data_IF_475172599238
#
_entry.id   IF_475172599238
#
_cell.length_a   1.000
_cell.length_b   1.000
_cell.length_c   1.000
_cell.angle_alpha   90.00
_cell.angle_beta   90.00
_cell.angle_gamma   90.00
#
_symmetry.space_group_name_H-M   'P 1'
#
loop_
_entity.id
_entity.type
_entity.pdbx_description
1 polymer ?
#
# COMPACT_ATOMS: atom_id res chain seq x y z
N UNK A 1 -24.99 8.47 29.36
CA UNK A 1 -23.10 7.81 29.92
C UNK A 1 -22.54 7.62 29.25
N UNK A 2 -21.47 8.41 28.95
CA UNK A 2 -20.29 8.19 27.91
C UNK A 2 -19.38 6.90 28.22
N UNK A 3 -19.55 5.95 27.56
CA UNK A 3 -18.92 5.32 27.79
C UNK A 3 -17.49 4.95 28.40
N UNK A 4 -16.85 5.12 29.26
CA UNK A 4 -15.71 5.36 29.74
C UNK A 4 -14.90 4.30 28.86
N UNK A 5 -13.86 4.54 28.19
CA UNK A 5 -12.63 4.31 27.19
C UNK A 5 -11.75 2.96 27.53
N UNK A 6 -11.77 1.87 27.44
CA UNK A 6 -10.66 1.30 27.83
C UNK A 6 -9.61 1.56 27.85
N UNK A 7 -8.96 1.12 29.05
CA UNK A 7 -7.54 1.52 29.59
C UNK A 7 -6.89 0.49 29.29
N UNK A 8 -5.49 0.89 28.78
CA UNK A 8 -4.58 -0.51 28.76
C UNK A 8 -3.38 -0.26 30.21
N UNK A 9 -3.45 -1.60 30.75
CA UNK A 9 -2.79 -1.72 32.17
C UNK A 9 -1.36 -2.75 31.46
N UNK A 10 -0.37 -1.85 31.34
CA UNK A 10 0.93 -1.97 31.42
C UNK A 10 1.84 -3.08 32.43
N UNK A 11 1.33 -3.73 32.84
CA UNK A 11 1.64 -4.66 34.52
C UNK A 11 1.09 -6.15 34.19
N UNK A 12 -0.14 -5.87 33.19
CA UNK A 12 -1.06 -7.01 32.61
C UNK A 12 -0.21 -7.55 30.89
N UNK A 13 -0.32 -8.83 30.94
CA UNK A 13 -0.43 -9.05 29.12
C UNK A 13 -0.86 -8.16 28.49
N UNK A 14 -0.30 -8.04 27.37
CA UNK A 14 -0.84 -6.52 26.10
C UNK A 14 -2.01 -7.41 25.52
N UNK A 15 -1.04 -8.25 24.48
CA UNK A 15 -1.81 -9.09 22.97
C UNK A 15 -3.39 -9.03 23.64
N UNK A 16 -4.21 -9.45 24.49
CA UNK A 16 -5.33 -9.38 24.72
C UNK A 16 -6.18 -8.57 25.25
N UNK A 17 -5.77 -7.03 25.64
CA UNK A 17 -5.94 -5.88 26.12
C UNK A 17 -6.12 -5.10 24.74
N UNK A 18 -5.01 -4.37 23.75
CA UNK A 18 -4.60 -3.60 22.98
C UNK A 18 -6.11 -3.75 22.11
N UNK A 19 -6.67 -4.66 21.85
CA UNK A 19 -8.02 -5.39 20.67
C UNK A 19 -9.28 -4.42 21.36
N UNK A 20 -9.22 -4.44 22.68
CA UNK A 20 -10.66 -3.28 23.60
C UNK A 20 -10.51 -1.87 22.89
N UNK A 21 -8.94 -1.71 22.58
CA UNK A 21 -8.95 0.27 22.46
C UNK A 21 -10.15 0.76 21.41
N UNK A 22 -10.29 -0.32 20.54
CA UNK A 22 -11.15 0.14 19.54
C UNK A 22 -10.60 1.45 18.17
N UNK A 23 -11.13 2.33 17.94
CA UNK A 23 -11.07 3.68 17.22
C UNK A 23 -9.55 4.38 18.04
N UNK A 24 -9.67 3.93 19.09
CA UNK A 24 -8.21 4.90 20.07
C UNK A 24 -7.08 4.33 19.82
N UNK A 25 -7.13 2.81 19.58
CA UNK A 25 -5.90 1.89 18.90
C UNK A 25 -4.87 2.86 18.23
N UNK A 26 -5.56 3.69 16.96
CA UNK A 26 -4.66 4.07 16.10
C UNK A 26 -3.67 4.97 16.69
N UNK A 27 -3.94 5.91 18.04
CA UNK A 27 -3.10 7.55 18.64
C UNK A 27 -2.38 6.35 19.82
N UNK A 28 -3.38 5.53 20.16
CA UNK A 28 -2.70 4.86 21.68
C UNK A 28 -1.06 4.20 20.87
N UNK A 29 -1.04 3.44 19.84
CA UNK A 29 0.04 2.80 19.40
C UNK A 29 1.05 3.41 19.12
N UNK A 30 0.45 4.67 18.52
CA UNK A 30 1.36 5.50 17.76
C UNK A 30 2.42 6.78 18.85
N UNK A 31 2.00 6.64 20.58
CA UNK A 31 2.54 7.38 21.52
C UNK A 31 3.52 6.59 22.05
N UNK A 32 4.61 6.45 21.82
CA UNK A 32 5.92 5.91 21.94
C UNK A 32 6.29 5.75 23.61
N UNK A 33 6.58 4.88 24.13
CA UNK A 33 7.14 4.33 25.69
C UNK A 33 8.54 4.14 25.56
N UNK A 34 9.51 5.51 25.78
CA UNK A 34 10.84 5.06 25.55
C UNK A 34 11.23 4.19 27.05
N UNK A 35 11.33 3.21 27.00
CA UNK A 35 12.09 1.91 27.85
C UNK A 35 12.92 1.37 27.60
N UNK A 36 13.83 0.21 27.99
CA UNK A 36 15.08 -0.74 27.42
C UNK A 36 14.03 -1.98 27.88
N UNK A 37 13.64 -1.94 28.86
CA UNK A 37 12.63 -3.38 28.89
C UNK A 37 10.84 -2.56 28.30
N UNK A 38 10.43 -3.75 27.49
CA UNK A 38 9.33 -3.53 26.98
C UNK A 38 8.24 -4.40 28.17
N UNK A 39 6.68 -4.12 28.05
CA UNK A 39 6.01 -4.94 28.70
C UNK A 39 5.67 -6.16 28.25
N UNK A 40 5.15 -7.48 28.97
CA UNK A 40 4.98 -8.82 28.83
C UNK A 40 3.88 -9.03 27.73
N UNK A 41 3.53 -9.76 26.70
CA UNK A 41 2.16 -9.99 25.48
C UNK A 41 1.94 -11.17 26.22
N UNK A 42 1.77 -12.10 26.54
CA UNK A 42 1.20 -12.92 26.91
C UNK A 42 1.76 -14.04 28.34
N UNK A 43 0.64 -14.09 29.02
CA UNK A 43 0.73 -15.15 30.22
C UNK A 43 1.46 -16.42 30.10
N UNK A 44 1.04 -17.01 28.89
CA UNK A 44 2.13 -18.41 28.74
C UNK A 44 3.84 -18.35 28.45
N UNK A 45 4.29 -18.27 29.44
CA UNK A 45 6.03 -18.65 29.45
C UNK A 45 6.15 -19.08 27.39
N UNK A 46 5.57 -19.92 27.15
CA UNK A 46 5.98 -20.43 25.87
C UNK A 46 5.65 -19.49 24.72
N UNK A 47 4.28 -18.72 24.81
CA UNK A 47 3.83 -17.75 23.52
C UNK A 47 5.02 -16.41 23.59
N UNK A 48 5.12 -15.82 25.02
CA UNK A 48 6.24 -14.81 25.64
C UNK A 48 7.60 -15.10 25.05
N UNK A 49 8.09 -16.30 25.28
CA UNK A 49 9.07 -16.54 25.02
C UNK A 49 9.50 -16.38 22.96
N UNK A 50 8.64 -17.14 22.69
CA UNK A 50 8.02 -16.92 20.98
C UNK A 50 7.74 -15.38 20.24
N UNK A 51 7.81 -14.28 21.28
CA UNK A 51 7.90 -12.83 21.18
C UNK A 51 9.04 -12.31 21.17
N UNK A 52 9.90 -13.01 21.89
CA UNK A 52 11.38 -12.32 22.10
C UNK A 52 12.59 -12.53 21.59
N UNK A 53 12.79 -11.95 19.97
CA UNK A 53 14.09 -12.38 19.52
C UNK A 53 15.02 -11.34 19.75
N UNK A 54 16.40 -12.17 19.83
CA UNK A 54 17.76 -11.37 19.80
C UNK A 54 18.02 -11.24 18.10
N UNK A 55 18.45 -10.02 18.14
CA UNK A 55 19.00 -9.09 17.13
C UNK A 55 19.83 -10.38 15.93
N UNK A 56 21.09 -11.00 16.20
CA UNK A 56 21.95 -12.11 16.09
C UNK A 56 21.14 -13.35 15.64
N UNK A 57 19.94 -13.55 16.13
CA UNK A 57 19.22 -14.87 15.24
C UNK A 57 18.97 -14.53 14.38
N UNK A 58 18.54 -13.17 13.40
CA UNK A 58 18.30 -12.92 12.20
C UNK A 58 19.51 -13.92 11.41
N UNK A 59 20.84 -13.60 11.32
CA UNK A 59 21.50 -13.83 10.63
C UNK A 59 21.79 -15.20 10.55
N UNK A 60 21.88 -15.51 11.91
CA UNK A 60 22.34 -17.08 12.29
C UNK A 60 21.43 -18.23 11.99
N UNK A 61 20.52 -17.78 11.65
CA UNK A 61 19.03 -18.90 11.27
C UNK A 61 18.96 -18.92 9.65
N UNK A 62 19.07 -17.54 8.97
CA UNK A 62 18.58 -17.17 7.78
C UNK A 62 19.77 -17.45 6.67
N UNK A 63 21.00 -17.10 7.23
CA UNK A 63 22.34 -17.17 6.10
C UNK A 63 22.57 -18.66 5.64
N UNK A 64 22.32 -19.37 6.60
CA UNK A 64 22.32 -20.79 6.01
C UNK A 64 21.31 -21.01 5.12
N UNK A 65 20.37 -21.11 4.84
CA UNK A 65 19.12 -20.74 4.21
C UNK A 65 19.64 -20.34 2.84
N UNK A 66 20.14 -18.58 3.10
CA UNK A 66 20.70 -17.86 1.81
C UNK A 66 21.88 -18.90 1.09
N UNK A 67 22.55 -19.24 1.81
CA UNK A 67 23.57 -20.28 1.27
C UNK A 67 23.22 -21.43 0.18
N UNK A 68 22.28 -21.77 1.23
CA UNK A 68 21.48 -22.96 0.68
C UNK A 68 21.06 -22.92 -0.65
N UNK A 69 20.23 -22.18 -0.59
CA UNK A 69 20.01 -21.33 -1.69
C UNK A 69 20.51 -21.15 -2.81
N UNK A 70 22.04 -20.31 -2.51
CA UNK A 70 22.68 -20.09 -3.87
C UNK A 70 23.37 -21.48 -4.21
N UNK A 71 24.02 -22.52 -3.22
CA UNK A 71 24.27 -23.94 -3.67
C UNK A 71 23.60 -24.41 -4.49
N UNK A 72 22.45 -24.57 -4.59
CA UNK A 72 21.36 -25.36 -5.72
C UNK A 72 21.51 -25.05 -6.97
N UNK A 73 21.54 -23.48 -7.14
CA UNK A 73 21.38 -22.50 -8.58
C UNK A 73 23.26 -23.31 -8.90
N UNK A 74 24.14 -22.86 -7.90
CA UNK A 74 25.48 -23.66 -8.43
C UNK A 74 25.20 -25.04 -9.01
N UNK A 75 24.71 -26.01 -8.47
CA UNK A 75 24.58 -26.84 -8.65
C UNK A 75 23.44 -27.53 -9.95
N UNK A 76 22.83 -26.45 -10.53
CA UNK A 76 21.96 -26.00 -11.48
C UNK A 76 23.14 -25.50 -12.73
N UNK A 77 24.48 -25.45 -12.29
CA UNK A 77 24.61 -25.34 -13.33
C UNK A 77 25.15 -23.32 -14.00
N UNK A 78 24.51 -22.65 -12.79
CA UNK A 78 24.85 -21.10 -13.31
C UNK A 78 25.98 -20.98 -12.90
N UNK A 79 26.60 -19.86 -13.58
CA UNK A 79 27.70 -19.29 -13.80
C UNK A 79 27.81 -18.11 -12.58
N UNK A 80 29.02 -17.92 -11.85
CA UNK A 80 28.95 -16.79 -10.26
C UNK A 80 28.43 -15.66 -10.88
N UNK A 81 28.80 -14.67 -12.08
CA UNK A 81 28.21 -14.03 -13.04
C UNK A 81 26.03 -13.93 -12.32
N UNK A 82 25.80 -15.04 -13.01
CA UNK A 82 24.55 -14.99 -13.18
C UNK A 82 23.73 -15.41 -11.78
N UNK A 83 24.54 -15.73 -10.76
CA UNK A 83 24.28 -16.27 -9.45
C UNK A 83 24.21 -14.74 -8.67
N UNK A 84 25.51 -14.01 -8.74
CA UNK A 84 25.48 -12.50 -8.08
C UNK A 84 24.08 -11.86 -8.98
N UNK A 85 24.24 -11.46 -10.26
CA UNK A 85 22.61 -11.14 -11.10
C UNK A 85 21.58 -11.23 -9.97
N UNK A 86 20.88 -12.84 -10.20
CA UNK A 86 19.76 -13.16 -9.37
C UNK A 86 19.75 -12.51 -8.07
N UNK A 87 20.88 -13.12 -7.25
CA UNK A 87 20.78 -12.72 -5.98
C UNK A 87 20.41 -11.02 -6.05
N UNK A 88 21.15 -10.22 -6.58
CA UNK A 88 20.89 -8.86 -6.61
C UNK A 88 19.93 -8.27 -6.66
N UNK A 89 19.08 -8.88 -7.96
CA UNK A 89 17.84 -9.19 -8.34
C UNK A 89 17.00 -9.39 -7.16
N UNK A 90 16.96 -10.14 -6.50
CA UNK A 90 16.40 -10.53 -5.22
C UNK A 90 16.35 -8.98 -4.12
N UNK A 91 17.38 -9.17 -3.72
CA UNK A 91 17.69 -7.90 -2.97
C UNK A 91 16.70 -6.49 -3.11
N UNK A 92 17.35 -6.58 -4.23
CA UNK A 92 16.72 -5.12 -5.28
C UNK A 92 14.62 -5.57 -4.94
N UNK A 93 13.99 -6.71 -5.50
CA UNK A 93 13.00 -6.74 -4.94
C UNK A 93 12.61 -6.62 -3.29
N UNK A 94 13.26 -7.15 -2.36
CA UNK A 94 13.32 -7.06 -1.27
C UNK A 94 13.13 -5.72 -0.65
N UNK A 95 14.15 -4.51 -0.94
CA UNK A 95 13.85 -3.12 -0.96
C UNK A 95 12.03 -2.71 -1.36
N UNK A 96 11.62 -3.15 -2.57
CA UNK A 96 10.29 -2.73 -2.40
C UNK A 96 9.16 -3.24 -1.81
N UNK A 97 9.67 -4.74 -1.36
CA UNK A 97 8.83 -5.25 -0.61
C UNK A 97 8.49 -4.80 0.85
N UNK A 98 10.15 -4.63 1.43
CA UNK A 98 10.41 -3.84 2.75
C UNK A 98 9.65 -2.44 2.61
N UNK A 99 9.16 -1.51 1.58
CA UNK A 99 8.57 0.02 1.78
C UNK A 99 7.25 -0.21 1.53
N UNK A 100 6.70 -1.60 0.49
CA UNK A 100 5.38 -2.01 0.82
C UNK A 100 4.92 -2.70 1.41
N UNK A 101 5.13 -3.49 2.43
CA UNK A 101 5.24 -3.76 3.73
C UNK A 101 4.92 -2.94 4.84
N UNK A 102 6.10 -1.93 4.88
CA UNK A 102 6.20 -0.82 5.94
C UNK A 102 4.63 0.30 5.68
N UNK A 103 4.43 0.26 4.63
CA UNK A 103 3.79 1.29 4.17
C UNK A 103 2.36 1.11 4.54
N UNK A 104 1.92 -0.14 3.51
CA UNK A 104 0.69 -0.76 3.62
C UNK A 104 0.16 -2.02 4.74
N UNK A 105 1.24 -2.61 5.04
CA UNK A 105 0.76 -3.37 6.55
C UNK A 105 1.16 -3.19 7.62
N UNK A 106 2.23 -2.83 7.65
CA UNK A 106 2.67 -1.92 8.85
C UNK A 106 2.22 -1.28 9.58
N UNK A 107 1.80 -0.25 8.48
CA UNK A 107 1.18 1.30 9.39
C UNK A 107 -0.49 1.13 8.48
N UNK A 108 -1.07 -0.34 9.00
CA UNK A 108 -2.28 -0.23 8.43
C UNK A 108 -3.20 0.35 9.56
N UNK A 109 -4.32 1.28 9.21
CA UNK A 109 -5.04 1.57 10.30
C UNK A 109 -6.24 0.50 10.45
N UNK A 110 -6.42 0.00 12.15
CA UNK A 110 -7.32 -0.70 12.57
C UNK A 110 -8.48 -0.26 13.38
N UNK A 111 -9.32 -0.99 13.51
CA UNK A 111 -10.35 -0.39 14.46
C UNK A 111 -10.94 -1.48 15.43
N UNK A 112 -10.87 -2.78 14.82
CA UNK A 112 -11.48 -3.95 15.56
C UNK A 112 -10.49 -4.68 16.56
N UNK A 113 -11.37 -5.56 17.59
CA UNK A 113 -10.46 -6.06 18.46
C UNK A 113 -8.97 -7.00 17.94
N UNK A 114 -9.66 -7.91 16.39
CA UNK A 114 -8.39 -9.09 16.23
C UNK A 114 -7.40 -8.09 15.35
N UNK A 115 -8.32 -6.89 14.69
CA UNK A 115 -7.39 -6.31 13.66
C UNK A 115 -5.96 -5.56 14.62
N UNK A 116 -6.57 -5.20 15.12
CA UNK A 116 -5.78 -4.13 16.43
C UNK A 116 -4.61 -5.51 17.21
N UNK A 117 -5.14 -6.07 17.43
CA UNK A 117 -4.25 -6.85 17.81
C UNK A 117 -3.11 -7.58 16.91
N UNK A 118 -3.43 -7.85 15.57
CA UNK A 118 -2.53 -8.35 14.63
C UNK A 118 -1.77 -7.30 14.25
N UNK A 119 -2.15 -6.07 14.59
CA UNK A 119 -1.63 -4.99 13.69
C UNK A 119 0.10 -4.70 15.17
N UNK A 120 -0.96 -5.09 16.09
CA UNK A 120 0.36 -4.88 16.76
C UNK A 120 1.12 -5.62 17.56
N UNK A 121 1.06 -7.00 16.62
CA UNK A 121 2.20 -7.90 17.39
C UNK A 121 3.11 -7.79 15.52
N UNK A 122 2.57 -7.52 14.55
CA UNK A 122 3.22 -7.22 13.66
C UNK A 122 4.03 -5.87 13.69
N UNK A 123 3.97 -4.74 13.90
CA UNK A 123 4.43 -3.71 14.05
C UNK A 123 4.28 -2.62 15.31
N UNK A 124 2.97 -2.69 15.41
CA UNK A 124 2.46 -1.56 16.49
C UNK A 124 3.19 -1.52 17.82
N UNK A 125 3.40 -2.61 18.31
CA UNK A 125 4.88 -3.17 19.32
C UNK A 125 5.79 -2.41 19.50
N UNK A 126 6.03 -2.41 18.27
CA UNK A 126 7.71 -1.59 17.96
C UNK A 126 7.90 0.03 17.96
N UNK A 127 6.12 0.58 17.18
CA UNK A 127 6.03 1.83 17.24
C UNK A 127 5.92 2.21 18.90
N UNK A 128 4.92 1.40 19.73
CA UNK A 128 4.81 1.43 20.88
C UNK A 128 6.14 1.42 21.86
N UNK A 129 7.08 0.69 21.69
CA UNK A 129 8.16 0.10 22.96
C UNK A 129 9.59 0.24 21.82
N UNK A 130 9.87 1.31 21.15
CA UNK A 130 10.70 1.40 20.37
C UNK A 130 12.61 1.24 20.89
N UNK A 131 12.51 0.92 21.79
CA UNK A 131 13.73 0.27 22.14
C UNK A 131 13.84 -0.43 22.95
N UNK A 132 12.60 -1.77 23.26
CA UNK A 132 12.67 -2.89 23.34
C UNK A 132 13.95 -3.58 22.14
N UNK A 133 14.40 -4.45 22.58
CA UNK A 133 15.57 -5.04 22.00
C UNK A 133 15.40 -6.46 21.42
N UNK A 134 14.61 -6.72 22.51
CA UNK A 134 14.15 -8.11 21.93
C UNK A 134 12.50 -8.10 20.85
N UNK A 135 12.04 -6.89 21.39
CA UNK A 135 10.67 -6.73 19.80
C UNK A 135 10.69 -6.29 19.00
N UNK A 136 12.12 -5.70 18.28
CA UNK A 136 12.44 -5.14 17.31
C UNK A 136 12.58 -6.08 15.65
N UNK A 137 13.16 -7.01 16.03
CA UNK A 137 13.64 -7.55 14.47
C UNK A 137 12.26 -8.99 14.24
N UNK A 138 11.78 -9.22 13.40
CA UNK A 138 11.03 -10.31 12.99
C UNK A 138 11.18 -11.73 13.47
N UNK A 139 9.70 -12.09 14.21
CA UNK A 139 10.40 -13.27 14.70
C UNK A 139 10.29 -14.54 14.42
N UNK A 140 11.48 -15.18 14.20
CA UNK A 140 11.77 -16.38 12.94
C UNK A 140 11.04 -17.59 13.14
N UNK A 141 10.30 -17.74 13.83
CA UNK A 141 8.85 -18.48 13.67
C UNK A 141 7.68 -17.85 12.46
N UNK A 142 7.84 -17.00 12.52
CA UNK A 142 6.74 -16.52 11.86
C UNK A 142 7.74 -15.98 10.44
N UNK A 143 8.78 -15.49 10.36
CA UNK A 143 9.15 -15.47 9.06
C UNK A 143 9.19 -16.48 8.23
N UNK A 144 9.37 -18.03 9.39
CA UNK A 144 9.62 -19.62 8.47
C UNK A 144 8.10 -19.59 7.47
N UNK A 145 7.15 -19.07 8.46
CA UNK A 145 6.04 -19.07 7.62
C UNK A 145 5.77 -18.41 6.44
N UNK A 146 6.45 -16.85 6.60
CA UNK A 146 5.96 -16.20 5.39
C UNK A 146 7.02 -16.73 4.71
N UNK A 147 8.12 -17.18 4.02
CA UNK A 147 9.15 -18.17 3.49
C UNK A 147 7.94 -19.29 2.68
N UNK A 148 6.82 -19.79 3.39
CA UNK A 148 6.28 -20.68 2.37
C UNK A 148 5.38 -20.14 1.00
N UNK A 149 4.66 -19.02 0.87
CA UNK A 149 3.90 -18.50 0.52
C UNK A 149 4.90 -17.57 -0.97
N UNK A 150 5.83 -16.81 -0.13
CA UNK A 150 6.76 -16.27 -0.52
C UNK A 150 7.97 -17.30 -1.93
N UNK A 151 8.37 -18.25 -1.09
CA UNK A 151 8.93 -19.80 -2.08
C UNK A 151 7.91 -19.61 -3.14
N UNK A 152 6.46 -20.17 -3.23
CA UNK A 152 5.75 -20.35 -3.86
C UNK A 152 5.56 -19.40 -4.85
N UNK A 153 5.21 -18.31 -4.84
CA UNK A 153 5.04 -17.25 -5.67
C UNK A 153 6.53 -16.89 -6.38
N UNK A 154 7.51 -16.83 -5.80
CA UNK A 154 9.14 -17.20 -6.63
C UNK A 154 8.92 -18.15 -7.46
N UNK A 155 8.49 -19.30 -7.39
CA UNK A 155 8.65 -20.66 -8.30
C UNK A 155 7.19 -20.14 -9.18
N UNK A 156 6.33 -19.47 -9.25
CA UNK A 156 5.69 -19.32 -10.16
C UNK A 156 6.01 -17.86 -10.87
N UNK A 157 6.15 -17.13 -10.59
CA UNK A 157 7.03 -16.08 -11.64
C UNK A 157 8.36 -16.29 -12.20
N UNK A 158 8.83 -17.25 -12.06
CA UNK A 158 10.62 -17.41 -12.11
C UNK A 158 10.82 -19.13 -12.94
N UNK A 159 11.78 -19.42 -13.59
CA UNK A 159 11.83 -20.67 -14.11
C UNK A 159 12.46 -21.69 -12.47
N UNK A 160 12.32 -22.83 -12.56
CA UNK A 160 13.04 -23.45 -11.43
C UNK A 160 14.22 -23.42 -11.13
N UNK A 161 15.31 -22.97 -12.11
CA UNK A 161 16.32 -22.82 -12.16
C UNK A 161 17.48 -21.21 -11.52
N UNK A 162 15.99 -20.49 -11.68
CA UNK A 162 16.36 -19.07 -11.40
C UNK A 162 15.60 -18.79 -10.02
N UNK A 163 14.82 -19.46 -9.23
CA UNK A 163 13.77 -19.60 -8.38
C UNK A 163 15.13 -19.49 -6.79
N UNK A 164 15.56 -20.75 -6.88
CA UNK A 164 16.77 -20.68 -5.33
C UNK A 164 17.41 -19.42 -5.36
N UNK A 165 18.44 -19.03 -6.32
CA UNK A 165 19.30 -17.17 -6.43
C UNK A 165 17.97 -16.32 -5.75
N UNK A 166 16.99 -16.42 -6.73
CA UNK A 166 16.41 -15.48 -6.43
C UNK A 166 15.29 -15.06 -5.30
N UNK A 167 15.13 -15.90 -4.41
CA UNK A 167 14.36 -16.19 -2.92
C UNK A 167 15.59 -15.81 -2.07
N UNK A 168 16.73 -16.71 -2.18
CA UNK A 168 18.08 -16.30 -1.82
C UNK A 168 18.33 -15.23 -1.54
N UNK A 169 18.85 -14.32 -2.32
CA UNK A 169 18.80 -13.00 -2.73
C UNK A 169 17.55 -11.74 -2.00
N UNK A 170 16.30 -12.51 -1.99
CA UNK A 170 15.21 -11.63 -1.56
C UNK A 170 15.42 -11.99 0.09
N UNK A 171 16.04 -12.86 0.84
CA UNK A 171 15.81 -13.50 1.97
C UNK A 171 17.31 -12.78 2.46
N UNK A 172 18.26 -12.64 1.85
CA UNK A 172 19.60 -11.63 2.24
C UNK A 172 19.30 -10.31 2.33
N UNK A 173 18.08 -9.93 1.43
CA UNK A 173 17.65 -8.67 1.56
C UNK A 173 17.15 -8.34 2.98
N UNK A 174 15.82 -8.95 3.71
CA UNK A 174 15.86 -9.31 4.81
C UNK A 174 16.31 -9.21 6.05
N UNK A 175 17.42 -10.34 5.72
CA UNK A 175 18.43 -10.15 6.66
C UNK A 175 19.03 -8.53 6.76
N UNK A 176 19.56 -8.32 5.76
CA UNK A 176 19.50 -6.73 6.06
C UNK A 176 19.13 -6.13 6.31
N UNK A 177 17.65 -5.82 6.01
CA UNK A 177 16.53 -4.96 6.90
C UNK A 177 16.92 -5.07 8.02
N UNK A 178 16.46 -6.64 8.73
CA UNK A 178 16.54 -6.56 9.86
C UNK A 178 17.51 -6.32 11.15
N UNK A 179 18.84 -6.30 10.60
CA UNK A 179 19.93 -6.14 11.18
C UNK A 179 20.22 -4.23 10.71
N UNK A 180 19.74 -3.85 10.06
CA UNK A 180 19.86 -2.82 9.61
C UNK A 180 18.92 -1.70 10.68
N UNK A 181 17.60 -1.76 10.66
CA UNK A 181 16.72 -2.00 11.48
C UNK A 181 16.86 -2.14 12.94
N UNK A 182 17.51 -2.84 13.63
CA UNK A 182 17.81 -3.09 15.00
C UNK A 182 19.22 -2.05 14.63
N UNK A 183 20.34 -2.47 14.22
CA UNK A 183 20.97 -1.09 14.76
C UNK A 183 20.59 0.58 14.05
N UNK A 184 19.77 0.96 13.43
CA UNK A 184 19.44 2.16 13.79
C UNK A 184 18.78 2.82 14.78
N UNK A 185 18.20 2.02 15.95
CA UNK A 185 17.28 1.91 17.01
C UNK A 185 18.63 1.74 18.25
N UNK A 186 19.36 0.63 18.44
CA UNK A 186 20.42 0.44 19.30
C UNK A 186 22.09 0.91 18.98
N UNK A 187 22.42 1.02 17.37
CA UNK A 187 23.79 1.17 17.21
C UNK A 187 24.30 3.00 17.30
N UNK A 188 25.35 3.48 17.28
CA UNK A 188 25.36 5.25 17.15
C UNK A 188 26.48 5.39 16.09
N UNK A 189 25.98 5.05 15.22
CA UNK A 189 26.68 6.12 13.74
C UNK A 189 27.22 6.87 14.01
N UNK A 190 28.48 7.14 13.95
CA UNK A 190 29.42 8.82 14.01
C UNK A 190 29.63 9.41 12.90
N UNK A 191 29.07 8.65 11.39
CA UNK A 191 29.28 9.69 10.36
C UNK A 191 28.59 8.70 9.20
N UNK A 192 28.24 9.54 8.02
CA UNK A 192 27.97 9.25 6.97
C UNK A 192 26.21 8.66 6.51
N UNK A 193 25.96 7.71 6.02
CA UNK A 193 25.22 7.44 5.21
C UNK A 193 23.94 6.81 6.39
N UNK A 194 24.72 5.34 7.63
CA UNK A 194 23.98 5.48 8.79
C UNK A 194 23.38 5.94 9.84
N UNK A 195 24.48 7.28 10.33
CA UNK A 195 23.88 8.50 10.92
C UNK A 195 22.25 9.28 10.08
N UNK A 196 22.33 9.15 9.09
CA UNK A 196 21.13 9.81 7.94
C UNK A 196 20.39 9.23 7.99
N UNK A 197 20.54 7.47 7.59
CA UNK A 197 19.16 6.76 8.25
C UNK A 197 18.56 6.49 9.52
N UNK A 198 19.69 6.25 10.72
CA UNK A 198 19.32 6.83 11.83
C UNK A 198 17.96 8.01 12.18
N UNK A 199 18.82 9.06 11.64
CA UNK A 199 17.85 10.54 11.91
C UNK A 199 16.94 9.75 11.02
N UNK A 200 16.94 9.41 9.91
CA UNK A 200 15.45 9.70 9.01
C UNK A 200 14.55 8.29 9.13
N UNK A 201 15.05 7.02 10.26
CA UNK A 201 13.83 6.19 10.67
C UNK A 201 13.47 6.79 12.23
N UNK A 202 14.14 7.44 13.03
CA UNK A 202 14.05 7.90 13.80
C UNK A 202 12.76 8.91 14.34
N UNK A 203 13.06 9.53 12.96
CA UNK A 203 11.83 10.89 12.65
C UNK A 203 10.79 10.50 12.83
N UNK A 204 11.08 8.95 11.48
CA UNK A 204 9.40 8.24 11.33
C UNK A 204 8.81 7.75 12.71
N UNK A 205 9.65 7.56 13.74
CA UNK A 205 9.22 6.93 15.32
C UNK A 205 8.35 8.37 15.89
N UNK A 206 8.71 9.20 16.23
CA UNK A 206 8.69 10.28 16.78
C UNK A 206 8.64 11.71 16.49
N UNK A 207 7.87 11.56 14.90
CA UNK A 207 7.62 13.63 14.49
C UNK A 207 6.57 12.95 13.31
N UNK A 208 7.04 11.86 12.75
CA UNK A 208 6.30 11.86 11.47
C UNK A 208 6.14 10.25 10.74
N UNK A 209 5.41 9.92 11.21
CA UNK A 209 5.06 8.49 11.08
C UNK A 209 4.40 7.93 9.66
N UNK A 210 4.00 8.41 9.22
CA UNK A 210 3.16 8.90 7.62
C UNK A 210 4.12 9.15 6.64
N UNK A 211 5.47 8.98 6.92
CA UNK A 211 6.55 9.40 6.17
C UNK A 211 7.51 8.73 6.31
N UNK A 212 8.51 8.33 5.56
CA UNK A 212 10.10 7.45 6.19
C UNK A 212 9.93 5.90 5.76
N UNK A 213 9.16 5.48 5.15
CA UNK A 213 8.53 3.63 4.87
C UNK A 213 10.18 2.85 4.77
N UNK A 214 11.09 3.52 4.39
CA UNK A 214 12.48 2.78 3.61
C UNK A 214 13.02 2.78 4.93
N UNK A 215 13.50 1.44 5.47
CA UNK A 215 14.79 1.32 6.60
C UNK A 215 16.25 1.38 6.19
N UNK A 216 16.24 0.33 5.32
CA UNK A 216 17.56 0.61 4.50
C UNK A 216 17.98 1.03 3.63
N UNK A 217 17.29 1.94 2.97
CA UNK A 217 17.03 3.17 2.32
C UNK A 217 16.04 4.27 1.99
N UNK A 218 16.19 5.20 1.54
CA UNK A 218 15.06 6.50 1.34
C UNK A 218 14.85 6.31 -0.24
N UNK A 219 14.84 5.48 -0.82
CA UNK A 219 14.85 5.51 -2.19
C UNK A 219 13.37 5.95 -2.83
N UNK A 220 12.57 4.66 -2.14
CA UNK A 220 11.24 4.31 -2.62
C UNK A 220 10.62 5.32 -2.15
N UNK A 221 10.54 6.18 -0.91
CA UNK A 221 10.21 7.33 -0.56
C UNK A 221 9.86 8.35 -1.46
N UNK A 222 11.55 8.64 -1.80
CA UNK A 222 11.97 9.50 -2.86
C UNK A 222 11.11 9.38 -4.21
N UNK A 223 11.00 7.96 -4.69
CA UNK A 223 10.46 7.46 -5.60
C UNK A 223 8.85 7.97 -5.88
N UNK A 224 8.34 7.99 -4.76
CA UNK A 224 7.22 7.88 -4.59
C UNK A 224 6.37 9.14 -3.93
N UNK A 225 6.91 10.15 -3.18
CA UNK A 225 7.09 11.27 -2.90
C UNK A 225 7.43 11.89 -4.68
N UNK A 226 7.92 11.48 -4.51
CA UNK A 226 8.17 13.03 -6.55
C UNK A 226 7.25 12.63 -7.76
N UNK A 227 6.48 11.48 -7.33
CA UNK A 227 5.50 11.03 -7.65
C UNK A 227 4.00 11.68 -7.52
N UNK A 228 4.05 11.65 -6.40
CA UNK A 228 3.08 12.70 -5.41
C UNK A 228 3.25 13.95 -6.17
N UNK A 229 4.46 14.95 -5.88
CA UNK A 229 4.65 16.36 -6.12
C UNK A 229 4.30 16.39 -7.96
N UNK A 230 4.16 15.69 -8.84
CA UNK A 230 4.51 15.70 -9.91
C UNK A 230 2.78 15.37 -10.18
N UNK A 231 2.26 14.45 -9.77
CA UNK A 231 0.89 14.74 -9.69
C UNK A 231 -0.05 16.18 -8.83
N UNK A 232 0.48 16.19 -7.76
CA UNK A 232 0.02 18.20 -7.52
C UNK A 232 0.18 18.70 -8.38
N UNK A 233 1.41 19.23 -8.63
CA UNK A 233 1.99 20.22 -9.90
C UNK A 233 1.01 20.17 -10.67
N UNK A 234 0.87 19.01 -11.17
CA UNK A 234 0.08 18.70 -12.75
C UNK A 234 -1.65 19.21 -12.24
N UNK A 235 -1.54 18.66 -11.51
CA UNK A 235 -3.05 19.41 -11.09
C UNK A 235 -3.57 20.87 -10.62
N UNK A 236 -2.48 21.58 -9.85
CA UNK A 236 -1.83 22.71 -9.96
C UNK A 236 -2.22 23.55 -10.75
N UNK A 237 -0.85 23.44 -12.18
CA UNK A 237 -1.04 23.70 -13.73
C UNK A 237 -2.97 23.37 -14.04
N UNK A 238 -3.54 22.53 -13.97
CA UNK A 238 -4.95 22.29 -14.74
C UNK A 238 -5.89 23.24 -13.88
N UNK A 239 -5.33 23.39 -12.49
CA UNK A 239 -6.43 24.47 -12.16
C UNK A 239 -5.76 26.22 -11.99
N UNK A 240 -4.88 26.40 -12.93
CA UNK A 240 -4.64 27.34 -12.62
C UNK A 240 -4.55 27.74 -14.85
N UNK A 241 -4.43 27.05 -15.15
CA UNK A 241 -5.10 26.89 -16.62
C UNK A 241 -6.53 26.97 -16.50
N UNK A 242 -7.35 26.54 -15.84
CA UNK A 242 -8.74 26.77 -15.49
C UNK A 242 -9.16 28.15 -15.23
N UNK A 243 -8.17 28.92 -14.18
CA UNK A 243 -8.62 29.98 -13.86
C UNK A 243 -8.21 30.95 -15.08
N UNK A 244 -6.93 30.89 -15.97
CA UNK A 244 -6.45 31.89 -16.90
C UNK A 244 -7.02 31.70 -17.82
N UNK A 245 -8.00 30.44 -18.42
CA UNK A 245 -9.25 30.01 -19.37
C UNK A 245 -10.64 30.64 -19.12
N UNK A 246 -10.67 30.74 -17.83
CA UNK A 246 -12.13 31.67 -17.27
C UNK A 246 -12.06 33.21 -17.35
N UNK A 247 -10.37 33.62 -17.35
CA UNK A 247 -10.34 34.72 -17.05
C UNK A 247 -10.18 35.36 -18.69
N UNK A 248 -9.95 34.77 -19.58
CA UNK A 248 -9.64 34.73 -20.91
C UNK A 248 -10.05 33.71 -22.08
N UNK A 249 -12.07 34.25 -22.61
CA UNK A 249 -12.47 33.64 -23.53
C UNK A 249 -11.80 34.86 -24.34
N UNK A 250 -10.75 34.51 -24.92
CA UNK A 250 -10.46 35.39 -26.02
C UNK A 250 -9.52 34.48 -26.86
N UNK A 251 -9.90 33.66 -27.44
CA UNK A 251 -9.22 33.28 -29.00
C UNK A 251 -7.92 32.56 -29.38
N UNK A 252 -7.66 31.35 -27.95
CA UNK A 252 -6.81 30.86 -28.27
C UNK A 252 -6.74 28.96 -28.17
N UNK A 253 -6.97 28.06 -28.75
CA UNK A 253 -7.35 26.75 -28.89
C UNK A 253 -6.08 25.86 -27.97
N UNK A 254 -6.79 25.43 -27.09
CA UNK A 254 -6.13 24.38 -26.24
C UNK A 254 -4.96 23.04 -27.03
N UNK A 255 -4.09 22.97 -26.49
CA UNK A 255 -3.49 21.64 -27.10
C UNK A 255 -4.10 20.34 -27.13
N UNK A 256 -4.19 19.32 -28.25
CA UNK A 256 -5.06 18.31 -28.40
C UNK A 256 -4.91 17.69 -27.22
N UNK A 257 -4.24 17.17 -26.37
CA UNK A 257 -4.70 16.48 -25.32
C UNK A 257 -5.08 16.88 -23.93
N UNK A 258 -5.13 18.11 -24.10
CA UNK A 258 -6.31 19.12 -22.66
C UNK A 258 -7.55 19.25 -22.76
N UNK A 259 -7.97 19.09 -24.06
CA UNK A 259 -9.57 19.20 -25.21
C UNK A 259 -10.83 17.95 -24.36
N UNK A 260 -9.96 16.59 -24.51
CA UNK A 260 -10.65 15.50 -23.86
C UNK A 260 -10.41 15.65 -22.48
N UNK A 261 -10.03 16.03 -22.05
CA UNK A 261 -10.02 15.84 -20.14
C UNK A 261 -11.16 17.59 -19.75
N UNK A 262 -10.72 18.35 -20.79
CA UNK A 262 -11.72 19.51 -20.70
C UNK A 262 -12.82 19.33 -20.88
N UNK A 263 -13.58 18.71 -21.81
CA UNK A 263 -14.88 18.10 -22.60
C UNK A 263 -15.83 17.03 -21.69
N UNK A 264 -14.67 16.03 -20.71
CA UNK A 264 -14.85 14.95 -19.71
C UNK A 264 -15.50 16.14 -18.87
N UNK A 265 -14.69 17.14 -18.16
CA UNK A 265 -15.38 17.71 -17.05
C UNK A 265 -16.49 18.86 -17.42
N UNK A 266 -16.56 18.99 -18.35
CA UNK A 266 -17.75 20.04 -19.26
C UNK A 266 -19.05 20.00 -18.94
N UNK A 267 -19.43 18.56 -18.02
CA UNK A 267 -21.14 18.20 -17.85
C UNK A 267 -21.44 18.60 -16.44
N UNK A 268 -19.85 18.71 -15.18
CA UNK A 268 -20.48 19.18 -13.75
C UNK A 268 -20.82 20.68 -13.66
N UNK A 269 -22.03 20.76 -14.14
CA UNK A 269 -22.51 21.68 -13.74
C UNK A 269 -21.98 22.77 -12.56
N UNK A 270 -20.46 23.66 -12.12
CA UNK A 270 -20.16 24.11 -11.24
C UNK A 270 -20.82 24.43 -9.64
N UNK A 271 -22.31 25.04 -10.24
CA UNK A 271 -23.05 25.31 -9.26
C UNK A 271 -23.46 24.08 -8.38
N UNK A 272 -23.25 22.99 -8.56
CA UNK A 272 -24.15 21.80 -7.48
C UNK A 272 -22.60 21.85 -6.92
N UNK A 273 -21.40 22.07 -7.41
CA UNK A 273 -20.16 21.48 -6.35
C UNK A 273 -19.86 22.92 -5.23
N UNK A 274 -20.96 23.95 -6.14
CA UNK A 274 -20.69 24.91 -4.70
C UNK A 274 -21.57 24.55 -3.80
N UNK A 275 -22.95 24.05 -4.15
CA UNK A 275 -23.86 23.73 -3.12
C UNK A 275 -22.96 22.52 -2.14
N UNK A 276 -22.48 21.37 -2.65
CA UNK A 276 -21.20 20.79 -1.86
C UNK A 276 -20.28 21.60 -1.04
N UNK A 277 -19.77 22.24 -1.52
CA UNK A 277 -18.32 22.86 -0.77
C UNK A 277 -18.60 23.84 0.67
N UNK A 278 -20.20 24.41 0.04
CA UNK A 278 -20.63 24.85 1.86
C UNK A 278 -20.56 24.22 2.78
N UNK A 279 -20.36 22.68 2.83
CA UNK A 279 -19.75 21.91 3.82
C UNK A 279 -18.52 21.56 4.44
N UNK A 280 -17.60 22.48 4.06
CA UNK A 280 -16.34 21.87 4.47
C UNK A 280 -15.43 20.71 4.66
N UNK A 281 -15.86 19.54 3.72
CA UNK A 281 -15.39 18.34 3.88
C UNK A 281 -15.09 17.64 2.42
N UNK A 282 -15.21 18.40 1.52
CA UNK A 282 -14.52 18.23 0.36
C UNK A 282 -13.06 17.99 -0.15
N UNK A 283 -12.53 18.50 0.88
CA UNK A 283 -10.65 18.34 0.77
C UNK A 283 -10.39 17.67 1.70
N UNK A 284 -10.80 16.84 2.69
CA UNK A 284 -10.34 16.07 3.36
C UNK A 284 -10.68 14.53 2.31
N UNK A 285 -11.75 14.61 2.02
CA UNK A 285 -12.03 13.51 1.00
C UNK A 285 -11.21 13.25 -0.45
N UNK A 286 -11.29 14.41 -0.49
CA UNK A 286 -10.15 14.59 -1.90
C UNK A 286 -8.57 13.72 -1.38
N UNK A 287 -8.32 14.45 -0.62
CA UNK A 287 -7.07 13.64 -0.16
C UNK A 287 -7.14 12.37 0.13
N UNK A 288 -7.89 11.72 0.73
CA UNK A 288 -8.31 10.80 0.86
C UNK A 288 -8.27 9.77 0.32
N UNK A 289 -9.25 10.18 -1.43
CA UNK A 289 -9.28 9.74 -2.71
C UNK A 289 -8.13 9.14 -3.50
N UNK A 290 -6.92 10.42 -3.20
CA UNK A 290 -5.92 10.66 -3.87
C UNK A 290 -4.78 9.42 -2.96
N UNK A 291 -5.29 9.41 -1.39
CA UNK A 291 -3.97 8.44 -1.25
C UNK A 291 -4.57 7.16 -1.36
N UNK A 292 -5.52 6.82 -1.99
CA UNK A 292 -6.09 5.26 -2.18
C UNK A 292 -6.08 4.95 -3.70
N UNK A 293 -5.49 6.26 -4.65
CA UNK A 293 -5.56 5.75 -6.22
C UNK A 293 -4.08 5.67 -6.07
N UNK A 294 -3.45 4.39 -6.16
CA UNK A 294 -2.22 4.10 -6.81
C UNK A 294 -1.74 2.95 -7.78
N UNK A 295 -1.78 3.93 -8.96
CA UNK A 295 -1.89 3.22 -9.65
C UNK A 295 -0.48 3.97 -11.00
N UNK A 296 0.35 2.64 -11.47
CA UNK A 296 1.20 3.33 -12.10
C UNK A 296 1.33 4.27 -13.35
N UNK A 297 -0.10 4.98 -13.79
CA UNK A 297 0.11 5.52 -14.96
C UNK A 297 -1.56 6.34 -15.09
N UNK A 298 -0.82 7.43 -15.18
CA UNK A 298 -2.35 9.09 -15.19
C UNK A 298 -3.59 8.66 -15.95
N UNK A 299 -3.45 7.78 -17.07
CA UNK A 299 -4.60 7.44 -17.34
C UNK A 299 -5.28 6.40 -16.68
N UNK A 300 -5.01 5.77 -15.96
CA UNK A 300 -5.37 4.69 -14.86
C UNK A 300 -6.22 5.62 -13.86
N UNK A 301 -5.33 6.50 -13.29
CA UNK A 301 -5.78 7.40 -12.26
C UNK A 301 -7.06 7.96 -12.69
N UNK A 302 -7.14 8.54 -13.65
CA UNK A 302 -8.01 9.66 -14.52
C UNK A 302 -9.20 8.42 -14.73
N UNK A 303 -8.95 7.27 -14.97
CA UNK A 303 -10.18 6.37 -15.06
C UNK A 303 -10.78 6.14 -13.81
N UNK A 304 -10.35 5.77 -12.75
CA UNK A 304 -10.48 5.46 -11.41
C UNK A 304 -11.60 6.66 -10.81
N UNK A 305 -10.83 7.74 -11.14
CA UNK A 305 -11.10 9.23 -10.25
C UNK A 305 -12.71 9.65 -11.38
N UNK A 306 -13.12 9.24 -12.62
CA UNK A 306 -13.87 9.54 -13.39
C UNK A 306 -14.83 8.24 -13.01
N UNK A 307 -14.52 7.24 -12.18
CA UNK A 307 -15.32 6.01 -11.99
C UNK A 307 -15.62 6.58 -10.60
N UNK A 308 -15.02 7.25 -9.48
CA UNK A 308 -15.63 7.18 -8.67
C UNK A 308 -16.24 8.72 -8.58
N UNK A 309 -16.43 9.58 -8.96
CA UNK A 309 -17.12 10.52 -9.59
C UNK A 309 -18.58 9.93 -10.28
N UNK A 310 -18.89 9.21 -11.30
CA UNK A 310 -19.68 8.41 -11.77
C UNK A 310 -20.35 7.76 -10.52
N UNK A 311 -20.17 7.63 -9.32
CA UNK A 311 -20.60 6.58 -8.52
C UNK A 311 -21.33 7.60 -7.12
N UNK A 312 -20.56 8.89 -7.13
CA UNK A 312 -21.32 10.12 -6.44
C UNK A 312 -22.29 10.29 -7.21
N UNK A 313 -22.20 10.62 -8.60
CA UNK A 313 -23.40 10.94 -9.29
C UNK A 313 -24.16 9.98 -9.22
N UNK A 314 -24.50 8.70 -9.40
CA UNK A 314 -25.36 7.88 -8.99
C UNK A 314 -25.86 7.93 -7.82
N UNK A 315 -25.10 8.50 -6.81
CA UNK A 315 -25.77 8.09 -5.41
C UNK A 315 -26.19 9.36 -5.11
N UNK A 316 -26.37 10.06 -5.94
CA UNK A 316 -27.00 12.05 -5.99
C UNK A 316 -28.14 11.65 -6.97
N UNK A 317 -28.13 11.16 -8.05
CA UNK A 317 -29.07 11.83 -9.18
C UNK A 317 -29.37 10.49 -9.58
N UNK A 318 -29.11 8.89 -9.77
CA UNK A 318 -29.51 7.95 -9.93
C UNK A 318 -29.02 7.43 -11.22
N UNK A 319 -29.11 5.92 -11.15
CA UNK A 319 -28.15 5.35 -12.84
C UNK A 319 -28.73 5.86 -13.74
N UNK A 320 -30.13 6.53 -13.86
CA UNK A 320 -30.75 7.17 -14.91
C UNK A 320 -30.43 8.17 -15.44
N UNK A 321 -29.78 8.83 -14.50
CA UNK A 321 -29.36 10.51 -14.74
C UNK A 321 -28.37 10.69 -16.09
N UNK A 322 -28.65 11.79 -17.30
CA UNK A 322 -28.20 12.05 -18.58
C UNK A 322 -26.64 11.51 -18.13
N UNK A 323 -25.97 12.86 -17.33
CA UNK A 323 -24.56 12.64 -17.53
C UNK A 323 -24.03 11.25 -16.35
N UNK A 324 -24.65 10.56 -15.77
CA UNK A 324 -24.08 9.41 -15.48
C UNK A 324 -24.12 7.97 -16.42
N UNK A 325 -25.07 8.33 -17.70
CA UNK A 325 -25.61 7.77 -18.62
C UNK A 325 -24.41 7.71 -19.55
N UNK A 326 -24.37 9.13 -19.98
CA UNK A 326 -23.13 9.74 -20.55
C UNK A 326 -21.56 8.99 -20.43
N UNK A 327 -21.33 9.13 -19.04
CA UNK A 327 -19.96 8.55 -19.05
C UNK A 327 -19.99 7.24 -19.16
N UNK A 328 -21.00 6.52 -18.46
CA UNK A 328 -21.19 4.98 -18.94
C UNK A 328 -20.48 4.81 -20.50
N UNK A 329 -21.48 5.38 -21.20
CA UNK A 329 -21.07 5.40 -22.75
C UNK A 329 -19.66 5.89 -23.05
N UNK A 330 -19.08 6.69 -22.89
CA UNK A 330 -17.80 7.13 -23.12
C UNK A 330 -16.86 6.26 -22.40
N UNK A 331 -17.10 5.47 -20.97
CA UNK A 331 -16.13 4.51 -20.52
C UNK A 331 -15.95 2.96 -21.48
N UNK A 332 -17.33 2.93 -21.82
CA UNK A 332 -17.97 1.83 -22.48
C UNK A 332 -16.96 1.77 -23.88
N UNK A 333 -17.36 2.88 -24.65
CA UNK A 333 -17.15 3.07 -26.30
C UNK A 333 -15.29 3.06 -26.05
N UNK A 334 -14.37 3.39 -24.91
CA UNK A 334 -13.35 3.75 -24.56
C UNK A 334 -12.54 1.96 -24.75
N UNK A 335 -13.62 1.27 -23.66
CA UNK A 335 -13.14 -0.43 -24.36
C UNK A 335 -12.98 -1.24 -25.27
N UNK A 336 -14.24 -0.35 -26.16
CA UNK A 336 -14.83 -1.26 -27.45
C UNK A 336 -13.79 -0.88 -28.52
N UNK A 337 -12.85 0.33 -28.29
CA UNK A 337 -12.33 0.96 -29.42
C UNK A 337 -11.04 0.75 -29.47
N UNK A 338 -10.41 0.42 -27.93
CA UNK A 338 -9.24 -0.38 -27.84
C UNK A 338 -9.29 -1.74 -27.59
N UNK A 339 -9.84 -2.63 -28.48
CA UNK A 339 -9.59 -3.77 -28.21
C UNK A 339 -8.73 -4.65 -29.31
N UNK A 340 -7.74 -3.35 -29.90
CA UNK A 340 -6.53 -3.74 -30.41
C UNK A 340 -5.14 -3.13 -29.65
N UNK A 341 -5.21 -3.97 -28.55
CA UNK A 341 -3.61 -3.92 -27.65
C UNK A 341 -3.07 -2.81 -27.50
N UNK A 342 -3.37 -1.48 -27.71
CA UNK A 342 -3.17 0.01 -27.30
C UNK A 342 -3.08 0.22 -25.69
N UNK A 343 -4.44 0.12 -24.93
CA UNK A 343 -4.45 0.59 -23.49
C UNK A 343 -3.52 -0.58 -22.67
N UNK A 344 -2.65 -0.08 -21.89
CA UNK A 344 -1.89 -1.03 -20.99
C UNK A 344 -2.96 -2.24 -20.11
N UNK A 345 -2.79 -3.33 -19.74
CA UNK A 345 -3.93 -4.02 -18.81
C UNK A 345 -4.22 -3.20 -17.68
N UNK A 346 -3.56 -2.63 -17.15
CA UNK A 346 -4.35 -1.99 -15.97
C UNK A 346 -5.24 -1.19 -15.87
N UNK A 347 -5.45 -0.13 -17.45
CA UNK A 347 -6.14 0.80 -17.61
C UNK A 347 -7.05 0.03 -18.02
N UNK A 348 -7.82 -0.70 -18.56
CA UNK A 348 -8.67 -1.83 -18.88
C UNK A 348 -9.38 -2.63 -17.72
N UNK A 349 -8.47 -2.84 -16.84
CA UNK A 349 -9.43 -3.00 -15.65
C UNK A 349 -9.57 -2.07 -14.91
N UNK A 350 -9.03 -0.93 -14.53
CA UNK A 350 -9.45 0.45 -13.91
C UNK A 350 -10.83 0.47 -14.92
N UNK A 351 -10.96 0.51 -16.03
CA UNK A 351 -11.73 0.98 -16.79
C UNK A 351 -13.03 -0.07 -16.83
N UNK A 352 -12.92 -0.97 -16.60
CA UNK A 352 -14.14 -1.79 -15.84
C UNK A 352 -14.57 -1.83 -14.91
N UNK A 353 -13.53 -1.81 -13.81
CA UNK A 353 -14.16 -1.31 -12.52
C UNK A 353 -14.93 0.21 -12.34
N UNK A 354 -14.30 0.83 -13.37
CA UNK A 354 -15.03 1.86 -13.39
C UNK A 354 -16.45 1.89 -13.51
N UNK A 355 -16.64 1.16 -14.35
CA UNK A 355 -18.18 0.84 -15.56
C UNK A 355 -18.83 0.08 -14.19
N UNK A 356 -18.70 -0.72 -13.92
CA UNK A 356 -19.24 -1.37 -12.87
C UNK A 356 -19.99 -0.81 -11.76
N UNK A 357 -18.75 -0.14 -11.14
CA UNK A 357 -19.28 0.99 -10.17
C UNK A 357 -20.80 1.70 -10.53
N UNK A 358 -20.92 1.89 -11.91
CA UNK A 358 -22.01 3.13 -12.20
C UNK A 358 -22.97 2.03 -13.06
N UNK A 359 -23.15 0.88 -13.05
CA UNK A 359 -24.25 -0.28 -13.79
C UNK A 359 -25.31 -0.81 -11.85
N UNK A 360 -26.11 -0.46 -12.55
CA UNK A 360 -27.18 -0.94 -11.47
C UNK A 360 -27.11 -2.74 -11.77
N UNK A 361 -26.61 -3.34 -11.09
CA UNK A 361 -26.43 -4.22 -11.01
C UNK A 361 -27.22 -4.73 -9.70
N UNK A 362 -28.32 -5.55 -10.08
CA UNK A 362 -28.83 -6.09 -8.98
C UNK A 362 -28.06 -8.09 -8.92
N UNK A 363 -27.32 -8.44 -8.27
CA UNK A 363 -27.25 -9.43 -8.20
C UNK A 363 -28.06 -11.06 -8.65
N UNK A 364 -29.20 -10.33 -8.28
CA UNK A 364 -30.17 -11.23 -8.98
C UNK A 364 -30.98 -11.14 -9.76
N UNK A 365 -30.73 -10.28 -10.68
CA UNK A 365 -30.87 -10.20 -12.26
C UNK A 365 -29.88 -10.93 -12.79
N UNK A 366 -28.31 -10.90 -12.40
CA UNK A 366 -27.22 -11.72 -13.27
C UNK A 366 -27.96 -13.35 -13.44
N UNK A 367 -28.59 -13.69 -12.07
CA UNK A 367 -28.51 -15.08 -11.89
C UNK A 367 -29.67 -15.54 -12.62
N UNK A 368 -30.75 -15.15 -12.68
CA UNK A 368 -32.06 -14.89 -13.09
C UNK A 368 -31.76 -14.83 -14.58
N UNK A 369 -30.67 -13.99 -15.39
CA UNK A 369 -30.62 -14.26 -16.65
C UNK A 369 -30.12 -15.53 -17.40
N UNK A 370 -29.78 -16.24 -16.56
CA UNK A 370 -28.88 -17.53 -16.78
C UNK A 370 -29.76 -18.87 -17.13
N UNK A 371 -31.39 -19.03 -16.78
CA UNK A 371 -32.25 -19.72 -16.58
C UNK A 371 -33.10 -19.36 -17.98
N UNK A 372 -32.72 -19.28 -19.07
CA UNK A 372 -33.79 -19.55 -20.07
C UNK A 372 -33.01 -19.39 -21.64
N UNK A 373 -32.90 -20.89 -21.51
CA UNK A 373 -32.27 -21.88 -22.52
C UNK A 373 -33.75 -21.79 -23.60
N UNK A 374 -33.79 -21.57 -24.83
CA UNK A 374 -34.52 -21.32 -25.58
C UNK A 374 -34.68 -23.00 -26.59
N UNK A 375 -35.29 -24.05 -26.17
CA UNK A 375 -35.37 -24.90 -26.94
C UNK A 375 -34.99 -24.74 -28.28
N UNK A 376 -34.05 -25.57 -28.82
CA UNK A 376 -33.69 -26.02 -30.36
C UNK A 376 -34.93 -26.30 -30.82
N UNK A 377 -36.02 -25.91 -31.75
CA UNK A 377 -36.94 -26.68 -32.81
C UNK A 377 -36.67 -27.64 -33.95
N UNK A 378 -36.26 -28.74 -33.86
CA UNK A 378 -35.73 -29.49 -35.16
C UNK A 378 -36.17 -28.81 -36.41
#
# INVERSE_FOLDING_TARGET
MVAQGFTVDLNKPLVFQVGHLGEAYEEWVHQPIVSKEGPRFFESEFWEFLTRTVWWAIPVIWLPVVCWCISMSVRMGHTPSEIALMVGFGIFIWTLLEYSLHRFLFHIKTKSYWWNTIHYLLHGCHHKHPMDGLRLVFPPAATAVLCVPFWNLVQLISTPSIAPALFGGGLLGYVMYDCTHYYLHHGQPSSGVPKDLKKYHLNHHFRIQNMGFGITSSLWDKVCLKRIDAAVDSLRLMVVCHRQVGSKLGSAQPPKCSALAFEAIKPIKLSKLEALSGRGKIIPLFLEILERSWLNDFAVAVVVLLGQLGRLGVAACGYKDKEVVNLKCKLSGYLLLDGSFRASFPIQIAAVTSLLGLMSLNFEDVIQSDLKIPEVAS
#
